data_IF_614037350174
#
_entry.id   IF_614037350174
#
_cell.length_a   1.000
_cell.length_b   1.000
_cell.length_c   1.000
_cell.angle_alpha   90.00
_cell.angle_beta   90.00
_cell.angle_gamma   90.00
#
_symmetry.space_group_name_H-M   'P 1'
#
loop_
_entity.id
_entity.type
_entity.pdbx_description
1 polymer ?
#
# COMPACT_ATOMS: atom_id res chain seq x y z
N UNK A 1 -36.25 18.61 -3.52
CA UNK A 1 -36.21 18.80 -5.26
C UNK A 1 -36.04 16.96 -5.33
N UNK A 2 -36.68 16.45 -5.31
CA UNK A 2 -36.72 15.00 -6.12
C UNK A 2 -36.91 14.62 -7.43
N UNK A 3 -35.74 13.55 -7.93
CA UNK A 3 -36.17 13.94 -9.54
C UNK A 3 -37.62 12.96 -9.90
N UNK A 4 -37.63 13.80 -11.33
CA UNK A 4 -38.88 13.61 -11.21
C UNK A 4 -39.31 12.19 -12.39
N UNK A 5 -38.35 11.40 -12.53
CA UNK A 5 -37.75 10.09 -13.26
C UNK A 5 -36.53 9.88 -12.69
N UNK A 6 -36.54 8.37 -12.31
CA UNK A 6 -35.11 7.70 -12.36
C UNK A 6 -34.87 7.48 -13.81
N UNK A 7 -33.61 7.48 -14.14
CA UNK A 7 -32.99 7.22 -15.55
C UNK A 7 -31.28 6.78 -15.20
N UNK A 8 -30.93 5.47 -15.96
CA UNK A 8 -29.70 4.81 -16.31
C UNK A 8 -29.49 5.95 -17.28
N UNK A 9 -29.75 6.83 -18.04
CA UNK A 9 -29.12 7.19 -19.34
C UNK A 9 -27.31 7.77 -18.95
N UNK A 10 -27.48 8.66 -17.65
CA UNK A 10 -25.99 8.81 -17.30
C UNK A 10 -24.84 7.70 -16.97
N UNK A 11 -25.65 6.18 -17.24
CA UNK A 11 -24.85 5.49 -17.32
C UNK A 11 -24.40 4.50 -18.41
N UNK A 12 -24.31 4.79 -19.31
CA UNK A 12 -24.11 4.90 -20.49
C UNK A 12 -22.73 4.81 -20.76
N UNK A 13 -21.83 5.73 -20.41
CA UNK A 13 -20.45 5.05 -20.54
C UNK A 13 -19.84 3.89 -20.40
N UNK A 14 -20.81 3.11 -19.32
CA UNK A 14 -20.12 2.04 -19.15
C UNK A 14 -20.29 0.69 -20.30
N UNK A 15 -21.22 1.14 -21.05
CA UNK A 15 -21.37 0.18 -22.19
C UNK A 15 -21.06 0.54 -23.71
N UNK A 16 -21.57 2.17 -23.69
CA UNK A 16 -21.06 2.45 -25.09
C UNK A 16 -19.75 3.77 -24.70
N UNK A 17 -18.95 3.17 -26.03
CA UNK A 17 -17.87 4.48 -26.10
C UNK A 17 -18.53 5.59 -26.95
N UNK A 18 -18.59 6.59 -25.73
CA UNK A 18 -19.27 8.28 -26.14
C UNK A 18 -17.81 8.56 -27.33
N UNK A 19 -18.64 8.81 -28.42
CA UNK A 19 -18.16 10.14 -29.52
C UNK A 19 -17.17 10.84 -28.89
N UNK A 20 -15.27 10.37 -29.35
CA UNK A 20 -14.32 11.52 -28.64
C UNK A 20 -13.64 11.34 -27.00
N UNK A 21 -14.22 9.91 -26.54
CA UNK A 21 -13.77 9.28 -25.30
C UNK A 21 -13.43 7.96 -25.24
N UNK A 22 -12.44 7.72 -24.42
CA UNK A 22 -11.92 6.58 -24.42
C UNK A 22 -12.95 6.11 -23.69
N UNK A 23 -13.28 4.53 -23.86
CA UNK A 23 -13.64 3.14 -22.59
C UNK A 23 -12.93 2.97 -21.56
N UNK A 24 -13.96 3.68 -20.83
CA UNK A 24 -13.64 3.26 -19.19
C UNK A 24 -13.09 1.77 -18.80
N UNK A 25 -13.39 0.88 -19.38
CA UNK A 25 -12.67 -0.34 -19.04
C UNK A 25 -11.00 -0.70 -18.66
N UNK A 26 -10.45 0.07 -19.78
CA UNK A 26 -8.84 -0.16 -19.96
C UNK A 26 -8.25 1.21 -18.39
N UNK A 27 -9.29 1.93 -18.17
CA UNK A 27 -8.79 3.26 -17.27
C UNK A 27 -9.30 2.04 -15.61
N UNK A 28 -10.13 1.52 -15.55
CA UNK A 28 -10.88 0.79 -14.44
C UNK A 28 -9.88 -0.53 -14.25
N UNK A 29 -9.90 -1.28 -15.36
CA UNK A 29 -7.96 -1.99 -15.19
C UNK A 29 -7.17 -1.94 -14.70
N UNK A 30 -6.91 -0.63 -15.09
CA UNK A 30 -5.71 -0.13 -14.51
C UNK A 30 -5.17 0.23 -13.15
N UNK A 31 -6.29 0.81 -12.76
CA UNK A 31 -6.50 1.51 -11.24
C UNK A 31 -6.72 -0.03 -10.67
N UNK A 32 -7.21 -0.60 -11.27
CA UNK A 32 -7.25 -2.13 -10.11
C UNK A 32 -6.15 -3.03 -10.26
N UNK A 33 -5.15 -3.09 -11.07
CA UNK A 33 -4.04 -3.59 -10.92
C UNK A 33 -3.43 -2.75 -10.13
N UNK A 34 -3.17 -1.05 -10.29
CA UNK A 34 -2.54 -0.78 -9.95
C UNK A 34 -2.90 -0.86 -8.29
N UNK A 35 -4.18 -0.96 -7.80
CA UNK A 35 -4.43 -0.78 -5.90
C UNK A 35 -4.58 -2.26 -5.87
N UNK A 36 -4.48 -3.76 -6.43
CA UNK A 36 -4.17 -4.74 -6.23
C UNK A 36 -2.49 -4.82 -5.68
N UNK A 37 -1.45 -4.26 -6.94
CA UNK A 37 -0.35 -4.64 -6.84
C UNK A 37 0.24 -3.99 -5.55
N UNK A 38 -0.13 -2.66 -5.41
CA UNK A 38 0.40 -1.60 -3.82
C UNK A 38 0.08 -2.35 -2.45
N UNK A 39 -1.31 -2.58 -2.60
CA UNK A 39 -1.73 -3.44 -1.39
C UNK A 39 -0.73 -4.70 -0.83
N UNK A 40 -0.61 -5.84 -2.21
CA UNK A 40 -0.18 -7.18 -1.97
C UNK A 40 1.37 -6.49 -1.86
N UNK A 41 1.84 -5.41 -2.22
CA UNK A 41 3.41 -5.11 -1.89
C UNK A 41 3.27 -4.72 -0.74
N UNK A 42 2.43 -3.78 -0.21
CA UNK A 42 2.94 -3.07 1.13
C UNK A 42 2.15 -3.62 2.21
N UNK A 43 0.94 -4.69 1.81
CA UNK A 43 0.92 -5.27 3.25
C UNK A 43 1.44 -6.63 3.40
N UNK A 44 2.15 -7.04 2.63
CA UNK A 44 3.15 -8.48 2.70
C UNK A 44 4.44 -7.94 3.34
N UNK A 45 5.28 -7.01 2.88
CA UNK A 45 6.29 -5.91 3.56
C UNK A 45 5.58 -5.92 4.93
N UNK A 46 4.68 -4.94 5.17
CA UNK A 46 4.58 -4.18 6.52
C UNK A 46 4.24 -5.46 7.72
N UNK A 47 3.45 -6.80 6.94
CA UNK A 47 3.59 -7.64 7.71
C UNK A 47 4.76 -8.46 8.38
N UNK A 48 5.48 -9.11 7.60
CA UNK A 48 6.74 -9.41 7.83
C UNK A 48 7.25 -8.36 8.43
N UNK A 49 7.79 -7.50 8.18
CA UNK A 49 8.26 -5.94 8.99
C UNK A 49 8.43 -5.50 10.01
N UNK A 50 6.64 -6.10 10.51
CA UNK A 50 5.93 -5.19 12.03
C UNK A 50 6.31 -6.66 12.70
N UNK A 51 5.91 -7.83 11.91
CA UNK A 51 5.97 -8.76 13.07
C UNK A 51 8.20 -9.43 13.65
N UNK A 52 8.48 -8.72 12.64
CA UNK A 52 10.24 -8.92 13.17
C UNK A 52 10.24 -7.68 14.07
N UNK A 53 9.51 -6.52 13.92
CA UNK A 53 9.87 -5.47 14.97
C UNK A 53 8.85 -5.74 16.24
N UNK A 54 8.32 -6.16 16.03
CA UNK A 54 6.96 -6.56 17.19
C UNK A 54 7.88 -7.77 18.44
N UNK A 55 8.36 -9.06 17.35
CA UNK A 55 8.74 -10.16 18.28
C UNK A 55 10.57 -10.23 18.28
N UNK A 56 11.02 -9.54 17.42
CA UNK A 56 12.82 -9.83 17.38
C UNK A 56 13.72 -8.27 18.60
N UNK A 57 13.48 -8.94 19.40
CA UNK A 57 14.14 -7.83 20.79
C UNK A 57 15.55 -7.60 20.13
N UNK A 58 16.19 -6.81 19.24
CA UNK A 58 17.46 -6.25 18.59
C UNK A 58 17.43 -5.05 19.22
N UNK A 59 18.75 -4.64 19.76
CA UNK A 59 19.18 -3.30 19.88
C UNK A 59 18.32 -1.95 19.16
N UNK A 60 18.99 -2.02 17.58
CA UNK A 60 18.30 -0.98 16.73
C UNK A 60 17.02 -1.06 17.00
N UNK A 61 15.93 -1.76 17.05
CA UNK A 61 14.59 -1.74 17.49
C UNK A 61 13.75 -0.08 17.34
N UNK A 62 14.11 0.41 18.44
CA UNK A 62 13.70 1.93 18.81
C UNK A 62 13.52 3.36 17.36
N UNK A 63 15.41 3.11 17.47
CA UNK A 63 15.94 3.73 16.41
C UNK A 63 15.44 3.43 14.81
N UNK A 64 14.82 2.28 14.61
CA UNK A 64 14.39 1.79 13.51
C UNK A 64 13.32 2.35 13.52
N UNK A 65 12.24 2.05 14.50
CA UNK A 65 10.86 2.44 15.07
C UNK A 65 10.66 3.85 14.47
N UNK A 66 11.18 4.71 15.33
CA UNK A 66 11.78 6.23 14.96
C UNK A 66 11.86 6.51 13.70
N UNK A 67 13.06 5.95 12.69
CA UNK A 67 13.79 6.17 11.61
C UNK A 67 12.04 6.23 10.33
N UNK A 68 11.34 5.31 10.57
CA UNK A 68 10.21 4.33 9.62
C UNK A 68 8.65 6.20 10.15
N UNK A 69 8.91 6.31 11.22
CA UNK A 69 7.64 7.52 11.86
C UNK A 69 8.26 8.59 10.83
N UNK A 70 9.85 8.94 11.00
CA UNK A 70 9.98 10.49 10.69
C UNK A 70 10.34 10.09 9.34
N UNK A 71 10.56 8.86 8.34
CA UNK A 71 10.12 8.85 6.90
C UNK A 71 8.61 9.14 6.43
N UNK A 72 7.50 8.88 7.56
CA UNK A 72 6.58 9.03 7.12
C UNK A 72 5.91 11.18 7.27
N UNK A 73 7.07 11.42 8.43
CA UNK A 73 6.30 12.94 8.79
C UNK A 73 6.98 14.01 7.31
N UNK A 74 7.26 13.29 6.43
CA UNK A 74 8.11 14.10 5.78
C UNK A 74 6.59 14.49 4.54
N UNK A 75 6.26 15.40 3.86
CA UNK A 75 5.35 16.10 2.95
C UNK A 75 5.91 15.44 1.27
N UNK A 76 5.06 13.91 1.25
CA UNK A 76 5.44 13.70 -0.21
C UNK A 76 5.48 14.61 -1.09
N UNK A 77 4.72 15.80 -1.32
CA UNK A 77 5.09 16.57 -2.17
C UNK A 77 6.68 17.30 -2.44
N UNK A 78 7.25 17.53 -1.50
CA UNK A 78 8.53 17.80 -1.21
C UNK A 78 9.37 16.60 -1.94
N UNK A 79 8.79 15.70 -1.95
CA UNK A 79 9.73 14.50 -2.18
C UNK A 79 9.79 14.24 -3.77
N UNK A 80 8.97 15.26 -4.74
CA UNK A 80 7.70 14.64 -5.96
C UNK A 80 9.40 15.36 -7.21
N UNK A 81 9.98 16.18 -6.50
CA UNK A 81 11.54 16.17 -7.97
C UNK A 81 12.32 15.22 -8.06
N UNK A 82 12.65 14.32 -6.73
CA UNK A 82 13.74 13.86 -6.31
C UNK A 82 13.21 12.43 -6.83
N UNK A 83 11.70 11.79 -6.90
CA UNK A 83 11.39 11.08 -7.22
C UNK A 83 10.44 11.28 -8.89
N UNK A 84 11.13 12.16 -9.19
CA UNK A 84 10.79 12.47 -10.45
C UNK A 84 11.81 11.79 -11.58
N UNK A 85 13.22 12.63 -10.83
CA UNK A 85 14.47 12.39 -11.66
C UNK A 85 14.95 10.70 -11.27
N UNK A 86 14.64 10.30 -10.01
CA UNK A 86 15.08 8.59 -9.42
C UNK A 86 14.35 7.62 -10.80
N UNK A 87 13.06 7.98 -11.28
CA UNK A 87 12.29 7.15 -11.91
C UNK A 87 12.71 7.39 -13.55
N UNK A 88 12.89 8.76 -13.84
CA UNK A 88 13.98 8.66 -15.21
C UNK A 88 15.28 7.69 -15.25
N UNK A 89 16.00 8.16 -14.01
CA UNK A 89 17.29 7.78 -14.33
C UNK A 89 17.05 5.98 -13.76
N UNK A 90 15.80 5.67 -13.50
CA UNK A 90 15.61 4.03 -13.41
C UNK A 90 14.85 3.52 -14.78
N UNK A 91 14.86 4.49 -16.21
CA UNK A 91 13.61 4.54 -17.23
C UNK A 91 11.91 3.87 -16.92
N UNK A 92 11.66 4.22 -15.25
CA UNK A 92 10.29 4.16 -14.55
C UNK A 92 9.15 5.18 -14.98
N UNK A 93 10.16 6.23 -15.53
CA UNK A 93 9.11 7.22 -16.07
C UNK A 93 7.99 7.14 -16.83
N UNK A 94 6.85 7.33 -16.44
CA UNK A 94 5.86 7.11 -16.97
C UNK A 94 5.29 5.34 -17.28
N UNK A 95 5.49 5.05 -17.08
CA UNK A 95 4.98 3.00 -16.39
C UNK A 95 4.52 3.03 -15.42
N UNK A 96 3.51 1.78 -15.09
CA UNK A 96 2.73 2.18 -14.31
C UNK A 96 3.23 1.23 -12.86
N UNK A 97 4.68 0.25 -13.54
CA UNK A 97 5.49 0.28 -12.96
C UNK A 97 6.01 0.84 -11.49
N UNK A 98 7.13 1.85 -12.06
CA UNK A 98 7.35 2.95 -11.31
C UNK A 98 6.12 4.08 -10.74
N UNK A 99 5.02 4.11 -10.85
CA UNK A 99 4.05 4.32 -9.91
C UNK A 99 3.80 3.72 -8.78
N UNK A 100 3.88 2.05 -9.02
CA UNK A 100 2.96 0.97 -8.22
C UNK A 100 4.39 1.22 -7.05
N UNK A 101 5.61 1.14 -7.60
CA UNK A 101 6.64 1.44 -6.65
C UNK A 101 6.96 2.87 -5.64
N UNK A 102 6.59 3.57 -6.60
CA UNK A 102 6.81 4.73 -5.23
C UNK A 102 5.54 5.14 -4.86
N UNK A 103 3.86 4.51 -4.80
CA UNK A 103 3.15 4.49 -4.15
C UNK A 103 3.46 3.59 -2.95
N UNK A 104 3.93 2.27 -2.82
CA UNK A 104 4.40 1.55 -2.20
C UNK A 104 5.49 1.88 -1.17
N UNK A 105 6.28 2.22 -1.69
CA UNK A 105 7.22 3.22 -0.93
C UNK A 105 7.01 4.11 0.34
N UNK A 106 6.43 4.80 -0.46
CA UNK A 106 5.26 5.94 0.65
C UNK A 106 4.38 5.79 1.97
N UNK A 107 3.83 4.26 1.38
CA UNK A 107 2.72 3.84 2.16
C UNK A 107 3.45 2.60 2.89
N UNK A 108 4.68 2.15 3.02
CA UNK A 108 5.39 1.31 3.80
C UNK A 108 5.66 1.55 5.02
N UNK A 109 6.13 3.05 5.71
CA UNK A 109 6.61 3.00 7.17
C UNK A 109 4.89 3.07 7.81
N UNK A 110 3.92 3.96 7.16
CA UNK A 110 2.77 3.56 7.93
C UNK A 110 2.07 2.43 8.28
N UNK A 111 2.60 1.48 6.86
CA UNK A 111 1.83 0.13 7.31
C UNK A 111 2.62 -0.38 7.78
N UNK A 112 4.37 -0.45 7.83
CA UNK A 112 4.92 -1.42 8.79
C UNK A 112 4.07 -0.97 10.88
N UNK A 113 4.26 0.53 10.86
CA UNK A 113 4.32 1.07 11.98
C UNK A 113 2.57 0.04 12.76
N UNK A 114 1.51 0.74 11.66
CA UNK A 114 0.07 -0.14 12.08
C UNK A 114 0.44 -1.80 11.99
N UNK A 115 1.13 -2.51 11.37
CA UNK A 115 1.27 -4.19 11.48
C UNK A 115 1.80 -4.26 12.71
N UNK A 116 2.88 -3.71 13.02
CA UNK A 116 4.00 -3.86 14.42
C UNK A 116 2.12 -3.75 15.59
N UNK A 117 2.05 -2.66 15.50
CA UNK A 117 0.69 -2.34 16.82
C UNK A 117 -0.43 -2.99 16.68
N UNK A 118 -0.78 -4.12 15.79
CA UNK A 118 -1.15 -5.38 15.93
C UNK A 118 -0.69 -6.16 16.34
N UNK A 119 0.26 -6.49 15.93
CA UNK A 119 1.41 -7.66 16.63
C UNK A 119 1.70 -8.04 18.29
N UNK A 120 1.52 -6.36 18.32
CA UNK A 120 1.89 -5.81 20.21
C UNK A 120 1.00 -5.97 21.10
N UNK A 121 -0.58 -6.15 20.25
CA UNK A 121 -2.24 -6.38 20.91
C UNK A 121 -1.74 -8.24 21.03
N UNK A 122 -0.80 -8.80 20.42
CA UNK A 122 -1.40 -10.39 20.48
C UNK A 122 -0.18 -10.74 21.70
N UNK A 123 -0.26 -11.32 23.05
CA UNK A 123 0.43 -11.50 23.87
C UNK A 123 1.46 -13.07 23.57
N UNK A 124 2.40 -12.95 24.17
CA UNK A 124 3.48 -13.64 23.85
C UNK A 124 3.04 -15.04 24.17
N UNK A 125 2.42 -15.41 25.15
CA UNK A 125 1.78 -16.75 25.69
C UNK A 125 0.70 -17.51 24.47
N UNK A 126 0.20 -16.69 23.64
CA UNK A 126 -0.25 -17.76 22.85
C UNK A 126 -0.07 -18.12 21.65
N UNK A 127 1.44 -17.04 20.82
CA UNK A 127 2.07 -17.53 20.17
C UNK A 127 3.15 -18.64 20.98
N UNK A 128 3.33 -18.58 22.24
CA UNK A 128 4.14 -19.95 22.66
C UNK A 128 3.20 -21.37 22.93
N UNK A 129 1.84 -20.91 22.66
CA UNK A 129 1.37 -22.23 23.24
C UNK A 129 0.67 -22.90 21.70
N UNK A 130 0.91 -21.97 20.70
CA UNK A 130 0.78 -22.19 19.58
C UNK A 130 2.20 -23.30 19.06
N UNK A 131 2.75 -22.73 19.53
CA UNK A 131 4.31 -23.35 19.41
C UNK A 131 4.75 -24.70 19.70
N UNK A 132 3.83 -25.07 21.07
CA UNK A 132 3.81 -25.97 21.94
C UNK A 132 2.98 -27.14 21.62
N UNK A 133 1.78 -26.67 20.67
CA UNK A 133 1.31 -27.59 19.99
C UNK A 133 1.08 -28.17 18.90
N UNK A 134 2.65 -27.65 18.17
CA UNK A 134 2.96 -28.45 16.80
C UNK A 134 2.85 -26.97 16.09
N UNK A 135 2.36 -26.06 16.06
CA UNK A 135 2.49 -24.72 15.01
C UNK A 135 3.89 -24.35 14.55
N UNK A 136 4.39 -24.51 13.48
CA UNK A 136 5.52 -24.03 12.99
C UNK A 136 5.40 -22.39 13.26
N UNK A 137 7.04 -21.79 13.19
CA UNK A 137 6.93 -20.28 12.90
C UNK A 137 6.46 -19.97 11.44
N UNK A 138 6.84 -20.66 10.46
CA UNK A 138 6.48 -20.26 9.17
C UNK A 138 5.34 -19.90 8.83
#
# INVERSE_FOLDING_TARGET
IWPSALTLKNWRFLYQTLEGHASIWPVALNTLIFACSVVAIVVSLSATAGYALSRLKWRFRGPVLGGVLLLHAFPSITLIIAIFVMLQALHLYNTLIGVILVKASLELPLGIWIMKGFYDTVPWEIEMAGVQDGADRR
#
